data_IF_489601985504
#
_entry.id   IF_489601985504
#
_cell.length_a   1.000
_cell.length_b   1.000
_cell.length_c   1.000
_cell.angle_alpha   90.00
_cell.angle_beta   90.00
_cell.angle_gamma   90.00
#
_symmetry.space_group_name_H-M   'P 1'
#
loop_
_entity.id
_entity.type
_entity.pdbx_description
1 polymer ?
#
# COMPACT_ATOMS: atom_id res chain seq x y z
N UNK A 1 -31.55 6.47 -7.97
CA UNK A 1 -31.99 7.62 -7.10
C UNK A 1 -33.57 7.38 -6.18
N UNK A 2 -34.57 6.73 -6.97
CA UNK A 2 -35.49 6.37 -6.15
C UNK A 2 -35.77 5.31 -5.16
N UNK A 3 -35.26 4.30 -4.76
CA UNK A 3 -34.90 2.98 -3.94
C UNK A 3 -34.64 3.44 -2.39
N UNK A 4 -33.88 4.50 -2.35
CA UNK A 4 -33.89 5.05 -0.96
C UNK A 4 -34.62 5.61 -0.37
N UNK A 5 -35.71 6.06 -1.13
CA UNK A 5 -36.73 6.44 -0.27
C UNK A 5 -38.04 5.53 -0.10
N UNK A 6 -38.09 4.39 -0.55
CA UNK A 6 -38.95 3.36 0.02
C UNK A 6 -37.83 2.67 1.51
N UNK A 7 -36.56 2.60 1.72
CA UNK A 7 -36.16 2.26 2.66
C UNK A 7 -36.31 3.70 4.02
N UNK A 8 -36.61 4.64 3.72
CA UNK A 8 -36.32 5.60 4.51
C UNK A 8 -38.05 5.42 5.33
N UNK A 9 -39.10 5.62 4.36
CA UNK A 9 -40.55 5.20 4.56
C UNK A 9 -41.12 3.91 5.42
N UNK A 10 -39.79 2.47 5.17
CA UNK A 10 -40.08 1.34 5.83
C UNK A 10 -39.60 1.57 7.29
N UNK A 11 -38.64 2.54 7.88
CA UNK A 11 -37.73 2.53 8.90
C UNK A 11 -38.56 3.28 9.56
N UNK A 12 -39.03 4.27 9.14
CA UNK A 12 -40.32 5.21 9.55
C UNK A 12 -41.15 4.51 11.20
N UNK A 13 -41.77 3.23 10.14
CA UNK A 13 -42.37 2.38 10.88
C UNK A 13 -42.07 1.58 12.05
N UNK A 14 -40.71 1.84 12.39
CA UNK A 14 -39.87 1.02 13.70
C UNK A 14 -39.11 1.85 14.23
N UNK A 15 -39.50 2.76 14.79
CA UNK A 15 -38.97 4.26 15.21
C UNK A 15 -37.65 4.44 14.89
N UNK A 16 -37.39 5.86 15.59
CA UNK A 16 -36.47 6.58 15.38
C UNK A 16 -35.38 6.14 15.48
N UNK A 17 -34.82 5.05 16.41
CA UNK A 17 -33.52 4.61 16.82
C UNK A 17 -32.85 3.47 15.68
N UNK A 18 -33.67 2.88 15.01
CA UNK A 18 -33.56 1.73 13.45
C UNK A 18 -33.46 2.75 12.92
N UNK A 19 -34.03 3.90 12.20
CA UNK A 19 -33.50 4.86 11.19
C UNK A 19 -31.78 5.12 11.15
N UNK A 20 -31.67 5.74 12.33
CA UNK A 20 -30.40 6.57 13.04
C UNK A 20 -29.62 5.22 12.59
N UNK A 21 -29.55 4.45 13.45
CA UNK A 21 -28.66 2.92 13.60
C UNK A 21 -28.62 2.62 11.88
N UNK A 22 -29.11 2.44 10.64
CA UNK A 22 -29.27 2.17 9.66
C UNK A 22 -28.69 3.36 9.08
N UNK A 23 -29.24 4.72 9.27
CA UNK A 23 -27.94 5.93 8.43
C UNK A 23 -26.76 5.81 9.25
N UNK A 24 -26.20 5.38 9.94
CA UNK A 24 -24.85 5.52 10.56
C UNK A 24 -24.02 4.81 9.74
N UNK A 25 -24.58 3.61 9.93
CA UNK A 25 -23.93 2.24 9.31
C UNK A 25 -23.83 2.43 7.80
N UNK A 26 -24.85 2.88 6.76
CA UNK A 26 -24.53 3.12 5.63
C UNK A 26 -23.63 4.17 5.55
N UNK A 27 -24.07 5.57 5.96
CA UNK A 27 -22.92 6.75 6.45
C UNK A 27 -21.45 6.26 6.30
N UNK A 28 -21.17 5.29 7.16
CA UNK A 28 -19.76 5.19 7.24
C UNK A 28 -19.18 3.82 7.01
N UNK A 29 -20.36 2.58 7.34
CA UNK A 29 -19.72 1.59 6.35
C UNK A 29 -19.73 1.30 4.74
N UNK A 30 -20.50 2.09 4.16
CA UNK A 30 -20.40 2.02 2.50
C UNK A 30 -19.27 2.73 2.22
N UNK A 31 -18.82 3.99 2.41
CA UNK A 31 -17.41 4.40 1.99
C UNK A 31 -16.51 3.36 2.37
N UNK A 32 -16.31 2.73 3.26
CA UNK A 32 -15.08 1.68 3.89
C UNK A 32 -15.16 0.46 2.86
N UNK A 33 -16.45 -0.28 2.35
CA UNK A 33 -16.81 -1.37 1.67
C UNK A 33 -16.00 -1.53 0.24
N UNK A 34 -16.37 -0.54 -0.57
CA UNK A 34 -15.25 0.44 -1.70
C UNK A 34 -13.74 -0.30 -1.47
N UNK A 35 -13.44 0.38 -0.71
CA UNK A 35 -11.86 0.50 -0.80
C UNK A 35 -11.34 -1.19 -0.41
N UNK A 36 -12.13 -2.23 0.63
CA UNK A 36 -11.80 -3.53 0.78
C UNK A 36 -12.12 -4.23 -0.24
N UNK A 37 -13.28 -3.60 -1.40
CA UNK A 37 -12.95 -5.04 -2.52
C UNK A 37 -12.02 -4.52 -3.31
N UNK A 38 -12.11 -3.37 -3.32
CA UNK A 38 -10.91 -3.14 -4.11
C UNK A 38 -9.79 -3.88 -3.68
N UNK A 39 -9.50 -3.83 -2.99
CA UNK A 39 -7.75 -4.63 -2.25
C UNK A 39 -7.48 -5.70 -2.52
N UNK A 40 -9.02 -6.47 -2.79
CA UNK A 40 -8.84 -7.84 -2.78
C UNK A 40 -8.48 -8.45 -4.41
N UNK A 41 -8.53 -7.64 -5.00
CA UNK A 41 -8.23 -7.17 -6.39
C UNK A 41 -6.82 -7.15 -6.20
N UNK A 42 -6.64 -6.14 -5.46
CA UNK A 42 -5.08 -5.89 -5.58
C UNK A 42 -4.16 -7.09 -4.58
N UNK A 43 -4.79 -7.29 -3.64
CA UNK A 43 -3.98 -8.31 -3.45
C UNK A 43 -3.52 -9.69 -4.30
N UNK A 44 -4.87 -9.90 -4.99
CA UNK A 44 -4.85 -10.99 -6.26
C UNK A 44 -3.28 -10.72 -7.36
N UNK A 45 -3.52 -9.33 -7.69
CA UNK A 45 -2.11 -8.65 -8.06
C UNK A 45 -1.13 -8.70 -7.99
N UNK A 46 -1.16 -8.18 -6.62
CA UNK A 46 0.19 -8.09 -5.81
C UNK A 46 0.88 -9.06 -5.81
N UNK A 47 0.32 -10.30 -5.81
CA UNK A 47 0.29 -11.81 -5.63
C UNK A 47 1.56 -12.74 -6.55
N UNK A 48 0.63 -12.44 -7.81
CA UNK A 48 0.58 -12.37 -9.32
C UNK A 48 2.12 -11.73 -9.61
N UNK A 49 2.20 -10.62 -9.34
CA UNK A 49 3.31 -10.11 -9.60
C UNK A 49 4.71 -10.54 -8.76
N UNK A 50 4.52 -11.05 -7.63
CA UNK A 50 5.62 -11.07 -6.72
C UNK A 50 6.09 -13.07 -6.84
N UNK A 51 5.17 -14.03 -8.13
CA UNK A 51 4.96 -15.19 -8.27
C UNK A 51 6.06 -15.71 -9.75
N UNK A 52 6.78 -16.14 -9.56
CA UNK A 52 7.71 -16.81 -11.14
C UNK A 52 6.77 -18.04 -11.45
N UNK A 53 5.61 -18.59 -10.76
CA UNK A 53 5.45 -19.74 -11.70
C UNK A 53 3.78 -19.03 -12.22
N UNK A 54 3.88 -19.58 -13.62
CA UNK A 54 2.91 -18.78 -14.47
C UNK A 54 0.97 -19.53 -14.05
N UNK A 55 1.19 -20.31 -13.53
CA UNK A 55 -0.33 -20.59 -13.01
C UNK A 55 -1.09 -19.72 -12.11
N UNK A 56 -0.05 -18.89 -10.86
CA UNK A 56 -0.38 -17.90 -9.55
C UNK A 56 -0.19 -16.57 -10.67
N UNK A 57 0.12 -16.72 -11.47
CA UNK A 57 -0.20 -15.33 -12.04
C UNK A 57 -1.50 -15.16 -13.01
N UNK A 58 -1.95 -15.94 -13.05
CA UNK A 58 -3.36 -15.91 -13.83
C UNK A 58 -4.32 -16.56 -12.75
N UNK A 59 -4.09 -17.03 -12.03
CA UNK A 59 -5.08 -17.50 -11.10
C UNK A 59 -5.34 -16.78 -9.66
N UNK A 60 -4.52 -16.04 -8.88
CA UNK A 60 -4.30 -14.76 -8.07
C UNK A 60 -5.13 -13.80 -8.58
N UNK A 61 -4.64 -13.35 -9.98
CA UNK A 61 -5.81 -11.89 -10.12
C UNK A 61 -7.28 -12.29 -10.27
N UNK A 62 -7.51 -13.26 -10.96
CA UNK A 62 -8.98 -14.26 -11.06
C UNK A 62 -9.33 -13.96 -10.01
N UNK A 63 -8.87 -15.15 -8.98
CA UNK A 63 -9.56 -14.80 -7.89
C UNK A 63 -9.55 -14.14 -6.96
N UNK A 64 -8.98 -13.30 -7.05
CA UNK A 64 -8.80 -11.52 -6.23
C UNK A 64 -10.04 -11.16 -6.52
N UNK A 65 -10.59 -10.34 -8.26
CA UNK A 65 -11.33 -10.27 -8.78
C UNK A 65 -12.60 -10.77 -8.50
N UNK A 66 -12.52 -11.97 -8.48
CA UNK A 66 -13.80 -12.90 -8.14
C UNK A 66 -14.66 -12.49 -7.06
N UNK A 67 -13.32 -12.93 -5.83
CA UNK A 67 -13.56 -12.70 -4.71
C UNK A 67 -14.17 -11.05 -3.97
N UNK A 68 -13.81 -9.72 -4.65
CA UNK A 68 -14.09 -8.32 -4.75
C UNK A 68 -15.64 -8.90 -5.11
N UNK A 69 -16.09 -9.23 -6.97
CA UNK A 69 -17.62 -9.52 -7.12
C UNK A 69 -18.29 -10.28 -5.78
N UNK A 70 -17.90 -10.98 -5.33
CA UNK A 70 -18.51 -11.91 -4.33
C UNK A 70 -18.87 -11.34 -3.20
N UNK A 71 -18.09 -10.58 -2.66
CA UNK A 71 -18.24 -9.87 -1.15
C UNK A 71 -19.13 -7.99 -1.79
N UNK A 72 -18.87 -7.70 -3.02
CA UNK A 72 -19.64 -6.76 -3.18
C UNK A 72 -21.26 -7.59 -3.90
N UNK A 73 -21.48 -8.60 -4.30
CA UNK A 73 -22.76 -9.06 -4.69
C UNK A 73 -23.49 -9.46 -3.14
N UNK A 74 -23.06 -10.14 -2.45
CA UNK A 74 -23.15 -9.80 -0.97
C UNK A 74 -23.42 -8.89 -0.04
N UNK A 75 -22.59 -7.92 0.01
CA UNK A 75 -23.22 -6.26 0.25
C UNK A 75 -24.03 -6.11 -0.30
N UNK A 76 -24.41 -6.25 -1.81
CA UNK A 76 -25.92 -5.76 -1.77
C UNK A 76 -27.16 -6.16 -1.42
N UNK A 77 -27.06 -7.92 -1.97
CA UNK A 77 -28.13 -8.80 -1.12
C UNK A 77 -28.20 -8.81 -0.05
N UNK A 78 -27.44 -8.47 0.92
CA UNK A 78 -27.82 -8.33 2.40
C UNK A 78 -29.21 -7.04 2.75
N UNK A 79 -28.41 -6.26 1.45
CA UNK A 79 -29.63 -4.87 1.61
C UNK A 79 -30.77 -5.41 1.28
N UNK A 80 -31.38 -5.96 0.05
CA UNK A 80 -32.43 -6.63 -0.13
C UNK A 80 -33.32 -7.65 -0.04
N UNK A 81 -32.34 -8.56 0.75
CA UNK A 81 -33.13 -9.89 0.73
C UNK A 81 -33.34 -10.22 2.88
N UNK A 82 -32.09 -9.68 3.43
CA UNK A 82 -31.56 -9.83 4.84
C UNK A 82 -32.22 -9.33 6.07
N UNK A 83 -33.04 -7.86 5.07
CA UNK A 83 -33.83 -7.01 6.24
C UNK A 83 -32.52 -6.81 7.32
N UNK A 84 -32.56 -5.96 8.55
CA UNK A 84 -31.92 -5.72 9.77
C UNK A 84 -31.17 -6.91 10.05
N UNK A 85 -31.86 -8.17 10.42
CA UNK A 85 -30.78 -8.85 10.92
C UNK A 85 -29.92 -9.75 10.01
N UNK A 86 -30.26 -9.70 8.77
CA UNK A 86 -29.49 -10.20 7.67
C UNK A 86 -28.31 -9.13 7.28
N UNK A 87 -28.25 -7.93 7.39
CA UNK A 87 -27.38 -7.15 7.06
C UNK A 87 -26.16 -6.79 8.25
N UNK A 88 -26.78 -7.37 9.67
CA UNK A 88 -26.00 -7.51 10.67
C UNK A 88 -24.97 -8.94 10.50
N UNK A 89 -25.41 -10.38 10.21
CA UNK A 89 -24.82 -11.17 9.93
C UNK A 89 -23.71 -10.76 8.58
N UNK A 90 -24.52 -10.40 7.72
CA UNK A 90 -23.31 -9.85 6.47
C UNK A 90 -21.71 -8.97 6.61
N UNK A 91 -22.38 -8.05 7.81
CA UNK A 91 -21.09 -7.22 7.73
C UNK A 91 -20.39 -7.49 9.37
N UNK A 92 -20.72 -8.21 10.11
CA UNK A 92 -19.73 -8.41 11.25
C UNK A 92 -18.83 -10.02 11.07
N UNK A 93 -19.83 -10.64 10.21
CA UNK A 93 -19.49 -12.21 9.89
C UNK A 93 -18.48 -12.21 8.43
N UNK A 94 -18.77 -11.68 8.08
CA UNK A 94 -17.82 -11.37 7.01
C UNK A 94 -17.22 -10.28 6.19
N UNK A 95 -17.97 -9.06 5.84
CA UNK A 95 -16.80 -7.43 6.08
C UNK A 95 -15.58 -7.51 7.06
N UNK A 96 -15.97 -7.84 8.40
CA UNK A 96 -15.19 -7.53 9.41
C UNK A 96 -14.11 -8.58 9.19
N UNK A 97 -14.35 -9.87 9.34
CA UNK A 97 -13.10 -10.91 9.35
C UNK A 97 -12.38 -10.33 7.74
N UNK A 98 -13.28 -10.65 6.59
CA UNK A 98 -12.02 -9.29 4.98
C UNK A 98 -11.30 -8.60 5.32
N UNK A 99 -11.84 -7.29 6.18
CA UNK A 99 -11.35 -5.88 6.65
C UNK A 99 -9.97 -6.49 7.72
N UNK A 100 -10.44 -6.92 8.51
CA UNK A 100 -9.09 -7.36 9.46
C UNK A 100 -8.04 -8.15 8.70
N UNK A 101 -7.99 -9.23 7.34
CA UNK A 101 -7.27 -10.17 6.73
C UNK A 101 -6.71 -8.91 5.70
N UNK A 102 -6.97 -8.20 5.11
CA UNK A 102 -6.70 -6.80 4.51
C UNK A 102 -5.76 -6.03 5.44
N UNK A 103 -5.92 -5.75 6.92
CA UNK A 103 -5.32 -4.80 7.56
C UNK A 103 -3.98 -5.54 8.04
N UNK A 104 -4.14 -6.95 8.27
CA UNK A 104 -2.85 -7.92 8.19
C UNK A 104 -2.03 -7.98 7.06
N UNK A 105 -2.48 -8.03 5.89
CA UNK A 105 -2.17 -7.67 4.49
C UNK A 105 -1.04 -6.75 4.34
N UNK A 106 -1.77 -5.84 4.95
CA UNK A 106 -1.24 -4.58 4.57
C UNK A 106 0.45 -4.10 5.89
N UNK A 107 -0.26 -4.75 6.84
CA UNK A 107 0.61 -4.51 8.12
C UNK A 107 1.97 -5.57 7.39
N UNK A 108 1.77 -6.78 7.16
CA UNK A 108 2.98 -7.72 6.78
C UNK A 108 3.64 -6.81 5.36
N UNK A 109 2.81 -6.49 4.36
CA UNK A 109 3.50 -5.82 3.39
C UNK A 109 4.20 -4.77 3.79
N UNK A 110 3.90 -3.81 4.38
CA UNK A 110 4.47 -2.63 5.21
C UNK A 110 6.05 -3.18 5.73
N UNK A 111 5.74 -4.21 7.00
CA UNK A 111 6.99 -4.83 7.58
C UNK A 111 8.01 -5.25 6.02
N UNK A 112 7.34 -6.12 5.41
CA UNK A 112 8.71 -6.67 4.64
C UNK A 112 8.67 -5.70 3.78
N UNK A 113 8.23 -4.33 3.56
CA UNK A 113 8.76 -3.88 2.59
C UNK A 113 10.13 -2.80 3.29
N UNK A 114 10.05 -2.78 5.05
CA UNK A 114 11.01 -1.99 5.65
C UNK A 114 12.04 -3.16 5.69
N UNK A 115 11.94 -4.01 5.61
CA UNK A 115 13.05 -5.39 5.66
C UNK A 115 13.29 -5.56 4.60
N UNK A 116 13.03 -5.28 3.17
CA UNK A 116 13.73 -5.14 2.15
C UNK A 116 14.15 -3.59 2.06
N UNK A 117 13.80 -2.45 2.28
CA UNK A 117 14.83 -1.58 2.17
C UNK A 117 16.12 -1.79 3.15
N UNK A 118 16.23 -1.72 4.38
CA UNK A 118 16.60 -2.36 5.31
C UNK A 118 18.27 -3.00 4.69
N UNK A 119 17.38 -4.41 4.22
CA UNK A 119 18.66 -5.61 3.37
C UNK A 119 19.39 -4.71 2.38
N UNK A 120 18.52 -4.17 1.62
CA UNK A 120 19.27 -3.85 0.09
C UNK A 120 20.06 -2.65 0.12
N UNK A 121 19.87 -1.99 1.26
CA UNK A 121 20.52 -0.53 1.26
C UNK A 121 21.80 -0.49 2.54
N UNK A 122 21.58 -1.60 2.94
CA UNK A 122 22.57 -1.60 3.84
C UNK A 122 24.18 -1.51 3.85
N UNK A 123 24.35 -1.95 2.12
CA UNK A 123 25.70 -1.97 1.50
C UNK A 123 26.15 -0.17 1.50
N UNK A 124 24.96 0.30 1.25
CA UNK A 124 25.02 2.23 1.05
C UNK A 124 25.23 2.59 1.88
N UNK A 125 24.78 2.57 2.80
CA UNK A 125 24.73 2.64 4.35
C UNK A 125 26.12 2.55 4.74
N UNK A 126 26.97 1.17 4.76
CA UNK A 126 28.36 0.99 5.13
C UNK A 126 29.28 1.66 4.40
N UNK A 127 29.18 2.47 3.21
CA UNK A 127 29.67 3.11 2.51
C UNK A 127 29.48 4.35 2.74
N UNK A 128 29.14 5.23 3.61
CA UNK A 128 28.02 6.09 3.80
C UNK A 128 27.72 7.24 2.92
N UNK A 129 27.27 6.27 2.65
CA UNK A 129 26.14 7.01 1.76
C UNK A 129 24.87 7.79 2.21
N UNK A 130 24.21 7.04 2.94
CA UNK A 130 23.41 7.40 3.85
C UNK A 130 23.74 7.63 5.68
N UNK A 131 23.10 8.78 5.92
CA UNK A 131 23.22 8.97 7.43
C UNK A 131 22.68 7.89 8.49
N UNK A 132 23.19 7.25 9.87
CA UNK A 132 22.56 6.44 10.35
C UNK A 132 21.04 7.12 10.73
N UNK A 133 20.13 8.03 10.81
CA UNK A 133 19.45 8.72 11.38
C UNK A 133 18.19 8.50 9.98
N UNK A 134 19.00 9.10 8.75
CA UNK A 134 18.33 8.65 7.46
C UNK A 134 17.85 7.54 7.09
N UNK A 135 18.99 6.93 7.33
CA UNK A 135 18.97 5.18 6.96
C UNK A 135 17.67 4.31 7.65
N UNK A 136 17.39 4.81 8.90
CA UNK A 136 16.43 3.99 9.95
C UNK A 136 15.01 4.37 9.12
N UNK A 137 15.24 6.05 9.14
CA UNK A 137 14.10 6.31 8.68
C UNK A 137 13.27 6.25 7.21
N UNK A 138 14.25 5.91 6.27
CA UNK A 138 14.11 5.54 5.30
C UNK A 138 13.40 4.09 5.37
N UNK A 139 13.96 3.09 6.52
CA UNK A 139 13.20 1.88 5.89
C UNK A 139 12.14 1.56 6.80
N UNK A 140 11.11 2.93 7.19
CA UNK A 140 9.88 2.73 7.15
C UNK A 140 8.95 4.25 6.82
N UNK A 141 7.69 3.26 6.56
CA UNK A 141 6.64 4.32 5.42
C UNK A 141 6.68 6.01 6.29
N UNK A 142 6.38 5.47 7.54
CA UNK A 142 6.43 7.09 8.74
C UNK A 142 7.70 7.72 8.70
N UNK A 143 8.68 7.02 8.68
CA UNK A 143 10.13 7.71 8.75
C UNK A 143 10.36 8.55 7.74
N UNK A 144 9.96 7.76 6.07
CA UNK A 144 9.98 8.52 5.17
C UNK A 144 8.97 9.73 4.84
N UNK A 145 8.03 9.73 5.51
CA UNK A 145 6.88 10.57 5.34
C UNK A 145 7.15 11.53 6.19
N UNK A 146 7.57 11.53 7.26
CA UNK A 146 8.44 12.91 8.53
C UNK A 146 9.71 12.91 8.05
N UNK A 147 10.21 12.84 6.97
CA UNK A 147 11.44 12.68 6.43
C UNK A 147 11.15 14.10 5.44
N UNK A 148 9.80 13.71 4.93
CA UNK A 148 9.60 14.70 3.96
C UNK A 148 8.67 15.97 4.59
N UNK A 149 8.01 15.55 5.27
CA UNK A 149 6.93 16.64 6.32
C UNK A 149 8.24 17.75 6.89
N UNK A 150 9.25 16.92 7.63
CA UNK A 150 10.25 18.41 8.14
C UNK A 150 10.90 19.04 6.86
N UNK A 151 11.21 18.33 5.98
CA UNK A 151 12.03 19.58 4.71
C UNK A 151 10.54 20.53 4.11
N UNK A 152 9.37 20.21 4.00
CA UNK A 152 8.35 20.76 4.18
C UNK A 152 8.29 22.08 4.83
N UNK A 153 8.20 21.58 6.12
CA UNK A 153 8.09 22.60 7.01
C UNK A 153 9.14 23.48 6.89
N UNK A 154 10.84 23.19 6.99
CA UNK A 154 11.50 24.03 6.95
C UNK A 154 12.17 24.61 5.52
N UNK A 155 12.02 23.33 4.13
CA UNK A 155 12.67 24.10 3.52
C UNK A 155 11.48 24.47 2.47
N UNK A 156 10.29 24.58 2.43
CA UNK A 156 9.28 24.22 1.28
C UNK A 156 9.10 23.60 0.56
N UNK A 157 7.93 23.45 -0.17
CA UNK A 157 7.68 23.07 -1.23
C UNK A 157 8.40 21.80 -2.21
N UNK A 158 8.77 22.89 -2.99
CA UNK A 158 9.97 22.22 -4.13
C UNK A 158 11.30 21.19 -3.19
N UNK A 159 11.66 21.57 -2.44
CA UNK A 159 12.43 20.80 -1.44
C UNK A 159 11.72 19.37 -1.09
N UNK A 160 10.35 19.53 -0.27
CA UNK A 160 9.35 18.70 0.06
C UNK A 160 9.45 17.62 -1.80
N UNK A 161 8.98 18.07 -2.56
CA UNK A 161 9.13 17.45 -4.16
C UNK A 161 10.11 16.55 -3.86
N UNK A 162 11.65 17.10 -4.20
CA UNK A 162 12.74 16.49 -4.18
C UNK A 162 13.15 15.45 -2.87
N UNK A 163 12.62 15.62 -1.84
CA UNK A 163 13.04 14.75 -0.86
C UNK A 163 12.02 13.45 -0.96
N UNK A 164 11.08 13.11 -1.59
CA UNK A 164 9.93 12.62 -1.57
C UNK A 164 10.52 11.93 -2.96
N UNK A 165 11.15 12.40 -4.22
CA UNK A 165 11.55 11.80 -5.27
C UNK A 165 12.81 11.07 -4.67
N UNK A 166 13.47 11.16 -3.80
CA UNK A 166 14.40 10.88 -3.37
C UNK A 166 14.30 9.61 -2.35
N UNK A 167 13.15 9.85 -1.65
CA UNK A 167 12.77 8.49 -1.26
C UNK A 167 12.61 7.57 -1.59
N UNK A 168 11.29 8.11 -2.51
CA UNK A 168 10.69 6.76 -4.24
C UNK A 168 12.10 6.10 -4.63
N UNK A 169 13.21 6.32 -5.14
CA UNK A 169 14.36 6.36 -5.68
C UNK A 169 15.09 5.27 -4.85
N UNK A 170 15.26 5.69 -3.61
CA UNK A 170 15.74 4.99 -2.92
C UNK A 170 14.87 3.56 -2.36
N UNK A 171 13.63 3.55 -2.71
CA UNK A 171 13.13 2.19 -1.70
C UNK A 171 13.03 1.04 -3.44
N UNK A 172 12.72 1.84 -4.42
CA UNK A 172 12.97 1.44 -6.25
C UNK A 172 14.41 0.80 -6.15
N UNK A 173 15.06 1.08 -5.70
CA UNK A 173 16.55 1.08 -5.98
C UNK A 173 16.72 -0.80 -4.63
N UNK A 174 16.85 -0.60 -3.58
CA UNK A 174 16.33 -1.56 -2.89
C UNK A 174 15.10 -2.64 -3.23
N UNK A 175 14.15 -2.49 -3.98
CA UNK A 175 13.73 -3.05 -4.40
C UNK A 175 13.75 -3.73 -5.54
N UNK A 176 14.45 -3.30 -6.61
CA UNK A 176 15.44 -3.50 -7.67
C UNK A 176 16.43 -4.94 -7.13
N UNK A 177 16.96 -4.25 -6.46
CA UNK A 177 17.51 -5.36 -5.64
C UNK A 177 17.76 -6.74 -5.08
N UNK A 178 16.26 -5.82 -4.64
CA UNK A 178 15.90 -7.78 -3.94
C UNK A 178 14.66 -8.63 -5.19
N UNK A 179 14.54 -7.80 -6.23
CA UNK A 179 13.83 -8.39 -7.50
C UNK A 179 15.47 -9.74 -8.12
N UNK A 180 16.04 -8.68 -8.22
CA UNK A 180 17.58 -9.26 -8.69
C UNK A 180 17.81 -10.32 -7.98
N UNK A 181 17.83 -10.70 -6.03
CA UNK A 181 18.05 -11.71 -5.81
C UNK A 181 17.29 -12.74 -5.62
N UNK A 182 16.35 -12.42 -6.10
CA UNK A 182 15.15 -13.59 -6.41
C UNK A 182 14.81 -14.06 -7.27
N UNK A 183 15.67 -13.90 -8.65
CA UNK A 183 16.39 -14.20 -10.10
C UNK A 183 15.06 -14.24 -10.36
N UNK A 184 14.55 -12.47 -10.35
CA UNK A 184 13.21 -11.90 -10.78
C UNK A 184 13.90 -10.81 -12.19
N UNK A 185 14.52 -11.28 -13.44
CA UNK A 185 15.25 -10.29 -14.42
C UNK A 185 15.71 -10.89 -14.99
N UNK A 186 15.29 -11.02 -16.53
CA UNK A 186 15.42 -11.78 -17.74
C UNK A 186 17.13 -11.51 -18.34
N UNK A 187 17.32 -10.26 -18.03
CA UNK A 187 18.65 -9.78 -18.63
C UNK A 187 19.71 -8.98 -17.31
N UNK A 188 20.74 -9.53 -17.05
CA UNK A 188 21.62 -9.16 -15.97
C UNK A 188 22.25 -8.07 -16.45
N UNK A 189 22.58 -7.61 -18.26
CA UNK A 189 22.86 -6.27 -18.41
C UNK A 189 22.05 -4.73 -18.69
N UNK A 190 21.17 -5.72 -18.52
CA UNK A 190 19.94 -4.57 -18.61
C UNK A 190 19.58 -3.84 -16.90
N UNK A 191 19.65 -5.03 -16.05
CA UNK A 191 19.04 -4.66 -14.73
C UNK A 191 20.36 -4.06 -14.26
N UNK A 192 21.61 -4.02 -14.52
CA UNK A 192 22.71 -3.57 -13.75
C UNK A 192 22.97 -1.69 -14.67
N UNK A 193 21.98 -1.56 -15.95
CA UNK A 193 21.67 -0.24 -16.33
C UNK A 193 20.81 0.35 -15.70
N UNK A 194 19.87 -0.46 -15.21
CA UNK A 194 18.55 0.71 -14.58
C UNK A 194 19.35 0.56 -12.84
N UNK A 195 20.36 -0.07 -12.60
CA UNK A 195 20.42 0.36 -11.50
C UNK A 195 21.46 1.53 -10.88
N UNK A 196 22.66 1.27 -11.89
CA UNK A 196 23.53 2.58 -12.09
C UNK A 196 22.15 3.93 -12.37
N UNK A 197 21.34 3.91 -13.36
CA UNK A 197 20.47 5.13 -13.52
C UNK A 197 19.70 5.49 -12.25
N UNK A 198 19.03 3.85 -11.66
CA UNK A 198 18.91 4.78 -9.67
C UNK A 198 19.79 5.27 -9.21
N UNK A 199 21.00 5.27 -9.40
CA UNK A 199 22.65 5.88 -8.23
C UNK A 199 22.29 7.23 -8.82
N UNK A 200 22.86 7.08 -10.04
CA UNK A 200 23.01 8.89 -10.75
C UNK A 200 21.29 9.52 -10.39
N UNK A 201 20.43 9.14 -10.76
CA UNK A 201 19.39 9.94 -10.37
C UNK A 201 19.58 10.76 -8.89
N UNK A 202 19.71 9.50 -7.46
CA UNK A 202 19.49 9.33 -6.08
C UNK A 202 21.18 10.23 -5.89
N UNK A 203 22.27 10.48 -6.67
CA UNK A 203 23.42 11.35 -6.51
C UNK A 203 22.80 12.55 -6.48
N UNK A 204 21.71 12.74 -7.98
CA UNK A 204 21.97 14.01 -8.14
C UNK A 204 20.75 14.62 -7.15
N UNK A 205 19.80 14.19 -6.97
CA UNK A 205 18.41 14.45 -6.14
C UNK A 205 19.37 14.85 -4.62
N UNK A 206 20.02 13.90 -4.11
CA UNK A 206 20.92 14.61 -2.67
C UNK A 206 21.44 15.72 -3.03
N UNK A 207 22.65 15.92 -4.01
CA UNK A 207 23.38 17.20 -4.08
C UNK A 207 21.80 18.39 -3.86
N UNK A 208 21.38 18.27 -4.45
CA UNK A 208 20.13 19.44 -4.57
C UNK A 208 19.34 19.28 -3.53
N UNK A 209 19.39 18.64 -2.98
CA UNK A 209 19.29 18.57 -1.09
C UNK A 209 20.09 19.04 0.08
N UNK A 210 21.29 19.67 -0.32
CA UNK A 210 22.51 19.70 0.07
C UNK A 210 23.16 19.13 1.03
N UNK A 211 23.30 17.60 0.49
CA UNK A 211 23.64 16.29 1.20
C UNK A 211 25.15 16.51 0.78
N UNK A 212 26.10 16.34 1.72
CA UNK A 212 27.37 16.02 1.16
C UNK A 212 27.35 15.19 0.43
N UNK A 213 28.54 15.45 -0.73
CA UNK A 213 29.36 14.30 -1.63
C UNK A 213 29.86 12.99 -1.09
N UNK A 214 29.20 12.09 -0.89
CA UNK A 214 29.59 10.93 0.26
C UNK A 214 31.06 10.51 -0.17
N UNK A 215 31.86 10.67 1.42
CA UNK A 215 32.96 10.25 1.59
C UNK A 215 33.13 9.33 1.28
N UNK A 216 33.79 8.56 0.41
CA UNK A 216 34.06 7.75 -0.29
C UNK A 216 35.13 6.83 0.76
N UNK A 217 34.62 6.11 1.74
CA UNK A 217 36.04 5.41 2.54
C UNK A 217 35.74 4.27 1.55
N UNK A 218 36.93 4.27 0.89
CA UNK A 218 37.50 2.95 -0.38
C UNK A 218 37.55 1.83 0.84
N UNK A 219 37.55 0.85 -0.06
CA UNK A 219 37.71 -0.81 0.34
C UNK A 219 39.37 -0.61 1.17
N UNK A 220 39.25 -0.78 2.43
CA UNK A 220 40.43 -0.82 3.14
C UNK A 220 40.31 -2.70 3.03
#
# INVERSE_FOLDING_TARGET
MTENVLYYGRAVQGGLGGLTFIFILRGMAAPFSHPLFTSMTGIGLGWSRQSNNGFVKVVAPVGGFMLAILMHATWNGSAVFGGGVGFFVAYFVIMGPAFIVTLMVIFFSLRREGRIVRQFLYPDYQRGFFDPQEYEKLCTVHGRMGLSWNVLTKQGFSKWRTRMRCNQLASELAFHRSRLARGIGRDPQQAQQRENEYLSMLHELRRVLGFPATLGRGPG
#
